data_IF_759500177056
#
_entry.id   IF_759500177056
#
_cell.length_a   1.000
_cell.length_b   1.000
_cell.length_c   1.000
_cell.angle_alpha   90.00
_cell.angle_beta   90.00
_cell.angle_gamma   90.00
#
_symmetry.space_group_name_H-M   'P 1'
#
loop_
_entity.id
_entity.type
_entity.pdbx_description
1 polymer ?
#
# COMPACT_ATOMS: atom_id res chain seq x y z
N UNK A 1 9.24 5.20 9.92
CA UNK A 1 8.93 6.07 9.28
C UNK A 1 7.26 6.10 9.79
N UNK A 2 6.61 6.99 10.76
CA UNK A 2 4.67 6.78 11.42
C UNK A 2 3.83 7.25 10.02
N UNK A 3 3.41 6.31 9.43
CA UNK A 3 2.28 6.80 8.52
C UNK A 3 0.92 7.80 9.01
N UNK A 4 1.71 9.02 9.73
CA UNK A 4 0.56 9.71 10.07
C UNK A 4 0.40 10.96 8.91
N UNK A 5 -0.23 10.65 8.21
CA UNK A 5 -0.39 11.75 6.52
C UNK A 5 -0.65 13.33 6.83
N UNK A 6 -2.11 12.84 7.92
CA UNK A 6 -2.97 14.02 8.34
C UNK A 6 -2.19 15.15 8.70
N UNK A 7 -1.04 14.68 9.59
CA UNK A 7 -0.07 15.87 10.09
C UNK A 7 0.77 16.74 9.02
N UNK A 8 1.04 15.99 7.71
CA UNK A 8 1.95 16.85 6.80
C UNK A 8 0.90 17.40 6.19
N UNK A 9 -0.34 17.09 5.91
CA UNK A 9 -1.46 17.61 5.18
C UNK A 9 -1.92 19.44 6.13
N UNK A 10 -1.75 19.17 7.57
CA UNK A 10 -1.95 20.13 8.38
C UNK A 10 -1.03 20.94 8.06
N UNK A 11 0.64 20.66 7.90
CA UNK A 11 1.85 21.33 7.90
C UNK A 11 1.65 22.36 6.88
N UNK A 12 1.10 21.58 5.28
CA UNK A 12 1.16 22.60 4.78
C UNK A 12 0.05 23.43 4.72
N UNK A 13 -0.88 24.04 5.84
CA UNK A 13 -1.57 25.09 5.59
C UNK A 13 -0.95 25.87 6.92
N UNK A 14 0.03 25.36 7.38
CA UNK A 14 0.86 25.95 9.01
C UNK A 14 2.40 26.05 8.11
N UNK A 15 2.85 26.17 6.64
CA UNK A 15 4.08 26.37 6.87
C UNK A 15 5.07 28.23 7.15
N UNK A 16 5.77 28.04 7.84
CA UNK A 16 6.49 29.27 8.51
C UNK A 16 6.53 30.09 7.11
N UNK A 17 7.55 29.66 6.06
CA UNK A 17 7.90 30.83 5.26
C UNK A 17 7.41 30.04 3.99
N UNK A 18 7.03 31.03 2.53
CA UNK A 18 6.92 30.75 1.52
C UNK A 18 7.88 29.67 0.69
N UNK A 19 9.28 30.20 1.22
CA UNK A 19 10.35 28.79 0.68
C UNK A 19 9.82 27.53 0.33
N UNK A 20 9.26 27.68 1.90
CA UNK A 20 9.18 26.09 2.08
C UNK A 20 7.74 24.93 1.30
N UNK A 21 6.92 25.82 1.13
CA UNK A 21 5.90 25.62 0.29
C UNK A 21 6.38 24.78 -1.00
N UNK A 22 7.06 24.91 -2.08
CA UNK A 22 7.42 24.11 -3.00
C UNK A 22 7.92 23.07 -2.05
N UNK A 23 8.77 22.83 -1.19
CA UNK A 23 9.33 21.49 -0.95
C UNK A 23 8.00 20.45 -0.22
N UNK A 24 7.03 21.12 0.35
CA UNK A 24 5.85 20.31 1.19
C UNK A 24 5.08 20.30 -0.37
N UNK A 25 4.87 21.24 -1.56
CA UNK A 25 4.00 20.34 -2.66
C UNK A 25 4.59 19.16 -3.24
N UNK A 26 6.21 19.29 -3.18
CA UNK A 26 6.87 18.25 -3.93
C UNK A 26 6.77 17.01 -3.26
N UNK A 27 6.73 17.21 -0.95
CA UNK A 27 7.19 15.67 -0.55
C UNK A 27 5.27 15.35 -0.88
N UNK A 28 4.04 16.20 -1.18
CA UNK A 28 2.84 15.61 -1.08
C UNK A 28 2.51 14.73 -1.91
N UNK A 29 3.37 15.06 -3.17
CA UNK A 29 2.92 14.32 -4.42
C UNK A 29 4.01 13.17 -4.03
N UNK A 30 5.13 12.72 -3.52
CA UNK A 30 5.19 11.22 -3.28
C UNK A 30 4.89 10.57 -2.27
N UNK A 31 3.89 11.20 -1.16
CA UNK A 31 3.23 10.99 -0.14
C UNK A 31 1.86 9.85 -1.07
N UNK A 32 1.04 10.81 -2.11
CA UNK A 32 0.35 10.11 -2.81
C UNK A 32 0.62 9.30 -3.30
N UNK A 33 2.13 9.33 -4.13
CA UNK A 33 2.09 8.07 -4.85
C UNK A 33 2.54 7.01 -3.51
N UNK A 34 2.81 6.86 -2.66
CA UNK A 34 2.96 5.80 -1.61
C UNK A 34 1.58 5.69 -1.30
N UNK A 35 0.96 6.23 -1.15
CA UNK A 35 -0.88 5.85 -0.36
C UNK A 35 -1.33 5.10 -1.53
N UNK A 36 -1.00 5.39 -2.77
CA UNK A 36 -1.63 4.94 -3.88
C UNK A 36 -1.24 3.30 -3.90
N UNK A 37 0.24 3.05 -3.96
CA UNK A 37 0.63 1.77 -3.37
C UNK A 37 -0.13 1.15 -2.76
N UNK A 38 -0.19 1.43 -1.41
CA UNK A 38 -0.74 0.98 -0.20
C UNK A 38 -1.85 0.79 -0.75
N UNK A 39 -3.06 1.71 -1.02
CA UNK A 39 -3.99 0.89 -1.22
C UNK A 39 -4.14 -0.07 -2.54
N UNK A 40 -3.13 0.11 -3.26
CA UNK A 40 -3.23 -1.58 -4.29
C UNK A 40 -2.94 -2.64 -3.50
N UNK A 41 -2.26 -2.77 -2.07
CA UNK A 41 -2.02 -3.91 -1.80
C UNK A 41 -3.03 -4.15 -0.48
N UNK A 42 -3.69 -2.95 -0.04
CA UNK A 42 -4.28 -3.17 1.41
C UNK A 42 -6.00 -3.51 0.49
N UNK A 43 -6.49 -3.08 -0.68
CA UNK A 43 -7.67 -3.49 -0.47
C UNK A 43 -7.58 -3.59 -2.34
N UNK A 44 -8.66 -4.78 -2.62
CA UNK A 44 -9.07 -5.09 -4.16
C UNK A 44 -10.27 -4.19 -4.57
N UNK A 45 -10.70 -3.73 -3.90
CA UNK A 45 -12.10 -2.69 -4.69
C UNK A 45 -12.04 -1.21 -2.69
N UNK A 46 -12.64 0.09 -3.39
CA UNK A 46 -12.61 0.72 -2.41
C UNK A 46 -13.49 1.79 -3.12
N UNK A 47 -14.73 2.75 -2.30
CA UNK A 47 -15.72 3.21 -2.70
C UNK A 47 -14.94 4.24 -3.05
N UNK A 48 -15.39 5.45 -4.26
CA UNK A 48 -14.71 6.62 -4.49
C UNK A 48 -14.82 7.70 -3.65
N UNK A 49 -15.38 8.05 -2.99
CA UNK A 49 -15.61 9.10 -2.06
C UNK A 49 -14.82 9.11 -0.64
N UNK A 50 -14.22 7.78 -0.32
CA UNK A 50 -13.47 7.22 0.69
C UNK A 50 -12.22 7.13 0.04
N UNK A 51 -12.00 6.90 -0.94
CA UNK A 51 -10.70 6.59 -1.51
C UNK A 51 -9.96 8.42 -1.87
N UNK A 52 -11.02 9.28 -2.36
CA UNK A 52 -10.97 10.42 -2.62
C UNK A 52 -10.24 11.18 -1.00
N UNK A 53 -11.33 10.61 -0.07
CA UNK A 53 -10.91 10.87 1.48
C UNK A 53 -9.24 11.21 1.67
N UNK A 54 -8.81 9.70 1.06
CA UNK A 54 -7.72 9.46 1.75
C UNK A 54 -6.60 9.47 0.74
N UNK A 55 -7.05 9.76 -0.33
CA UNK A 55 -5.95 10.89 -0.92
C UNK A 55 -6.05 12.47 -1.19
N UNK A 56 -6.89 12.73 -0.24
CA UNK A 56 -7.07 14.24 -0.50
C UNK A 56 -6.90 15.04 -1.57
N UNK A 57 -7.91 14.23 -2.38
CA UNK A 57 -8.42 14.97 -3.67
C UNK A 57 -9.16 15.37 -4.03
N UNK A 58 -9.78 16.21 -5.05
CA UNK A 58 -10.88 16.57 -5.37
C UNK A 58 -11.16 15.47 -6.29
N UNK A 59 -12.30 15.57 -7.07
CA UNK A 59 -13.25 14.03 -7.82
C UNK A 59 -12.65 14.88 -8.84
N UNK A 60 -12.32 15.81 -9.82
CA UNK A 60 -11.49 15.98 -10.88
C UNK A 60 -10.40 15.42 -11.09
N UNK A 61 -9.65 15.69 -9.81
CA UNK A 61 -8.07 14.85 -9.68
C UNK A 61 -7.96 13.36 -9.69
N UNK A 62 -8.78 13.06 -9.07
CA UNK A 62 -9.18 11.64 -9.02
C UNK A 62 -9.43 10.70 -10.62
N UNK A 63 -10.11 11.47 -11.06
CA UNK A 63 -9.95 10.70 -12.65
C UNK A 63 -8.48 10.80 -13.47
N UNK A 64 -7.48 11.56 -13.11
CA UNK A 64 -6.25 11.80 -13.49
C UNK A 64 -5.71 10.63 -12.74
N UNK A 65 -5.72 10.75 -11.52
CA UNK A 65 -4.87 9.83 -10.53
C UNK A 65 -5.13 7.98 -10.96
N UNK A 66 -6.41 8.06 -11.25
CA UNK A 66 -6.91 6.41 -11.90
C UNK A 66 -6.70 6.32 -13.27
N UNK A 67 -6.31 7.07 -13.72
CA UNK A 67 -5.75 7.20 -15.36
C UNK A 67 -4.40 6.91 -15.43
N UNK A 68 -3.54 7.80 -14.73
CA UNK A 68 -2.28 7.73 -14.88
C UNK A 68 -1.69 6.04 -13.77
N UNK A 69 -2.34 5.83 -13.01
CA UNK A 69 -2.46 4.22 -12.32
C UNK A 69 -2.97 2.93 -13.21
N UNK A 70 -3.78 3.27 -14.14
CA UNK A 70 -4.46 2.15 -14.76
C UNK A 70 -5.53 1.26 -13.75
N UNK A 71 -6.23 2.05 -12.67
CA UNK A 71 -7.36 1.66 -12.21
C UNK A 71 -9.09 1.65 -13.14
N UNK A 72 -9.56 0.62 -12.62
CA UNK A 72 -10.84 0.96 -13.14
C UNK A 72 -11.99 1.28 -12.41
N UNK A 73 -12.81 2.74 -12.46
CA UNK A 73 -14.15 3.23 -11.63
C UNK A 73 -15.28 2.48 -12.62
N UNK A 74 -16.15 1.79 -11.46
CA UNK A 74 -17.17 0.84 -12.18
C UNK A 74 -18.17 2.10 -12.10
N UNK A 75 -19.49 2.05 -12.39
CA UNK A 75 -20.23 2.65 -12.47
C UNK A 75 -21.20 2.43 -11.03
N UNK A 76 -20.94 1.60 -10.11
CA UNK A 76 -21.23 1.48 -8.92
C UNK A 76 -20.33 2.39 -7.63
N UNK A 77 -19.78 3.68 -8.46
CA UNK A 77 -18.89 4.13 -7.57
C UNK A 77 -17.79 3.32 -6.80
N UNK A 78 -17.47 2.56 -7.35
CA UNK A 78 -16.29 1.58 -6.59
C UNK A 78 -15.21 1.71 -7.48
N UNK A 79 -14.16 2.02 -7.09
CA UNK A 79 -12.15 1.62 -7.31
C UNK A 79 -12.30 0.44 -7.44
N UNK A 80 -11.82 -0.23 -8.11
CA UNK A 80 -11.13 -1.57 -8.31
C UNK A 80 -9.87 -1.35 -9.11
N UNK A 81 -8.97 -2.28 -8.10
CA UNK A 81 -7.39 -2.06 -8.17
C UNK A 81 -7.45 -3.13 -8.80
N UNK A 82 -6.02 -3.16 -9.40
CA UNK A 82 -5.80 -4.29 -10.81
C UNK A 82 -4.99 -5.56 -9.64
N UNK A 83 -6.07 -6.08 -9.02
CA UNK A 83 -5.35 -6.99 -7.92
C UNK A 83 -3.69 -7.61 -8.54
N UNK A 84 -3.08 -7.40 -8.06
CA UNK A 84 -1.73 -7.37 -8.21
C UNK A 84 -1.73 -9.13 -7.69
N UNK A 85 -1.48 -10.00 -8.72
CA UNK A 85 -1.56 -11.39 -8.18
C UNK A 85 -1.12 -11.93 -7.20
N UNK A 86 -1.24 -11.77 -6.19
CA UNK A 86 -1.61 -12.01 -5.11
C UNK A 86 -2.67 -13.46 -4.74
N UNK A 87 -2.53 -14.12 -5.52
CA UNK A 87 -2.42 -15.29 -5.51
C UNK A 87 -0.57 -15.04 -4.65
N UNK A 88 -0.85 -15.26 -3.41
CA UNK A 88 -0.34 -16.30 -2.88
C UNK A 88 -1.30 -17.60 -3.35
N UNK A 89 -0.50 -18.33 -3.82
CA UNK A 89 -0.12 -19.29 -3.93
C UNK A 89 0.47 -19.36 -2.57
N UNK A 90 -0.86 -20.11 -1.85
CA UNK A 90 -0.48 -20.96 -1.12
C UNK A 90 0.93 -21.73 -0.98
N UNK A 91 1.66 -20.73 -0.77
CA UNK A 91 3.06 -21.03 -0.10
C UNK A 91 2.93 -22.32 0.16
N UNK A 92 3.29 -23.46 -0.91
CA UNK A 92 2.95 -24.96 -0.50
C UNK A 92 4.34 -24.77 0.49
N UNK A 93 3.29 -24.94 1.88
CA UNK A 93 4.05 -25.46 3.31
C UNK A 93 5.65 -26.04 2.68
N UNK A 94 6.82 -25.18 2.87
CA UNK A 94 7.81 -26.54 1.80
C UNK A 94 8.71 -27.51 2.98
N UNK A 95 7.02 -28.80 2.56
CA UNK A 95 7.20 -29.85 2.71
C UNK A 95 8.28 -30.86 3.70
N UNK A 96 9.28 -30.33 2.42
CA UNK A 96 10.52 -31.28 2.04
C UNK A 96 11.48 -30.20 2.82
N UNK A 97 11.62 -28.96 3.33
CA UNK A 97 12.29 -28.35 4.56
C UNK A 97 11.58 -28.78 5.94
N UNK A 98 10.63 -28.93 6.21
CA UNK A 98 10.27 -29.73 7.19
C UNK A 98 10.48 -30.66 7.45
N UNK A 99 10.12 -31.64 6.77
CA UNK A 99 10.72 -33.26 6.86
C UNK A 99 12.23 -33.32 6.84
N UNK A 100 12.86 -32.52 6.67
CA UNK A 100 14.67 -32.51 6.67
C UNK A 100 14.71 -31.84 7.97
N UNK A 101 14.31 -30.24 8.41
CA UNK A 101 14.24 -30.18 10.18
C UNK A 101 13.96 -31.29 10.54
N UNK A 102 12.74 -32.35 10.50
CA UNK A 102 11.80 -33.31 11.97
C UNK A 102 13.45 -34.45 11.71
N UNK A 103 13.58 -35.01 10.37
CA UNK A 103 15.35 -35.69 10.71
C UNK A 103 15.94 -35.44 11.17
N UNK A 104 16.50 -34.10 11.34
CA UNK A 104 17.89 -33.33 11.90
C UNK A 104 17.84 -33.81 13.01
N UNK A 105 16.64 -33.19 13.11
CA UNK A 105 16.03 -32.73 15.20
C UNK A 105 16.19 -34.32 15.24
N UNK A 106 15.66 -35.08 14.69
CA UNK A 106 15.33 -36.73 15.79
C UNK A 106 16.78 -37.42 15.57
N UNK A 107 18.02 -37.47 14.66
CA UNK A 107 18.75 -37.60 14.16
C UNK A 107 20.12 -36.95 15.32
N UNK A 108 19.76 -35.85 15.61
CA UNK A 108 20.30 -34.82 17.08
C UNK A 108 19.83 -35.61 18.41
N UNK A 109 18.47 -36.21 18.67
CA UNK A 109 18.05 -36.36 20.00
C UNK A 109 18.87 -38.00 20.24
N UNK A 110 18.74 -38.69 19.12
CA UNK A 110 19.51 -40.31 19.60
C UNK A 110 20.78 -40.18 19.40
N UNK A 111 21.50 -39.11 18.91
CA UNK A 111 22.94 -39.05 18.67
C UNK A 111 23.29 -39.03 20.62
N UNK A 112 24.01 -39.79 21.20
CA UNK A 112 24.45 -40.48 22.23
C UNK A 112 25.86 -39.49 21.81
N UNK A 113 25.72 -38.41 22.91
CA UNK A 113 26.95 -37.79 22.95
C UNK A 113 27.75 -38.38 24.28
#
# INVERSE_FOLDING_TARGET
MEGTYNKILVMKDNVPSPRHAYFIDLLLITIRNEIGSCLEKAYEKISAPECAKMLYLNDKAMDGFVKERGWSIQPDQFVYFQATDKKTHEAEVPTLELAKMAITYAKEMEQIV
#
